data_IF_657321758356
#
_entry.id   IF_657321758356
#
_cell.length_a   1.000
_cell.length_b   1.000
_cell.length_c   1.000
_cell.angle_alpha   90.00
_cell.angle_beta   90.00
_cell.angle_gamma   90.00
#
_symmetry.space_group_name_H-M   'P 1'
#
loop_
_entity.id
_entity.type
_entity.pdbx_description
1 polymer ?
#
# COMPACT_ATOMS: atom_id res chain seq x y z
N UNK A 1 -13.92 -22.22 -16.38
CA UNK A 1 -14.91 -21.88 -15.31
C UNK A 1 -15.15 -19.76 -15.34
N UNK A 2 -16.13 -19.72 -16.08
CA UNK A 2 -16.41 -17.98 -16.40
C UNK A 2 -15.74 -16.78 -16.33
N UNK A 3 -14.97 -16.43 -17.31
CA UNK A 3 -14.06 -15.82 -17.99
C UNK A 3 -15.44 -14.11 -17.95
N UNK A 4 -15.64 -14.19 -16.98
CA UNK A 4 -16.57 -12.60 -16.65
C UNK A 4 -16.27 -12.00 -15.63
N UNK A 5 -15.02 -11.51 -15.49
CA UNK A 5 -14.60 -10.40 -14.13
C UNK A 5 -14.09 -9.62 -14.69
N UNK A 6 -14.73 -8.61 -15.33
CA UNK A 6 -14.95 -7.03 -15.64
C UNK A 6 -14.91 -6.88 -14.20
N UNK A 7 -13.90 -7.00 -13.19
CA UNK A 7 -14.09 -6.69 -11.84
C UNK A 7 -13.55 -5.32 -11.55
N UNK A 8 -14.78 -4.87 -11.87
CA UNK A 8 -14.62 -2.96 -11.13
C UNK A 8 -14.16 -3.05 -10.11
N UNK A 9 -12.85 -2.02 -10.02
CA UNK A 9 -11.76 -1.98 -9.17
C UNK A 9 -12.31 -1.21 -8.15
N UNK A 10 -13.36 -0.49 -7.97
CA UNK A 10 -14.04 0.03 -6.91
C UNK A 10 -14.36 -0.99 -5.74
N UNK A 11 -15.52 -2.18 -6.86
CA UNK A 11 -15.82 -3.30 -5.75
C UNK A 11 -14.67 -4.29 -5.31
N UNK A 12 -13.56 -4.19 -5.49
CA UNK A 12 -12.27 -5.15 -5.09
C UNK A 12 -12.03 -4.20 -3.95
N UNK A 13 -11.90 -2.52 -4.22
CA UNK A 13 -11.56 -1.77 -2.54
C UNK A 13 -12.58 -1.56 -1.79
N UNK A 14 -13.81 -1.49 -2.14
CA UNK A 14 -14.90 -1.81 -1.15
C UNK A 14 -15.52 -3.51 0.09
N UNK A 15 -14.62 -4.36 -1.18
CA UNK A 15 -15.26 -5.82 -0.32
C UNK A 15 -13.51 -5.58 0.34
N UNK A 16 -12.46 -5.12 0.09
CA UNK A 16 -11.32 -4.98 0.74
C UNK A 16 -11.68 -4.33 2.72
N UNK A 17 -12.31 -2.98 2.26
CA UNK A 17 -12.73 -1.97 2.89
C UNK A 17 -13.49 -2.73 4.28
N UNK A 18 -14.76 -3.12 3.71
CA UNK A 18 -15.49 -4.25 4.51
C UNK A 18 -14.33 -4.89 5.22
N UNK A 19 -13.62 -5.65 4.99
CA UNK A 19 -12.86 -7.04 5.40
C UNK A 19 -12.15 -6.02 6.88
N UNK A 20 -11.65 -4.80 6.19
CA UNK A 20 -10.59 -3.95 7.22
C UNK A 20 -11.67 -3.43 8.52
N UNK A 21 -13.05 -2.97 8.11
CA UNK A 21 -13.67 -2.80 9.04
C UNK A 21 -14.72 -3.57 9.89
N UNK A 22 -14.91 -4.76 9.73
CA UNK A 22 -14.78 -5.90 10.53
C UNK A 22 -13.67 -5.73 11.60
N UNK A 23 -12.06 -6.13 11.01
CA UNK A 23 -11.37 -6.52 12.26
C UNK A 23 -10.87 -5.41 12.64
N UNK A 24 -11.25 -4.05 12.18
CA UNK A 24 -10.49 -2.78 13.05
C UNK A 24 -12.66 -3.05 14.59
N UNK A 25 -13.46 -3.20 14.00
CA UNK A 25 -14.22 -2.86 15.24
C UNK A 25 -13.88 -4.31 15.92
N UNK A 26 -13.76 -5.25 15.67
CA UNK A 26 -13.33 -6.37 16.50
C UNK A 26 -12.10 -5.95 17.36
N UNK A 27 -11.15 -5.49 17.12
CA UNK A 27 -10.07 -4.67 17.77
C UNK A 27 -10.56 -3.80 19.24
N UNK A 28 -11.07 -2.81 18.03
CA UNK A 28 -11.54 -1.83 18.86
C UNK A 28 -12.60 -2.22 20.41
N UNK A 29 -13.42 -3.22 20.39
CA UNK A 29 -14.36 -3.89 20.95
C UNK A 29 -13.45 -4.44 22.22
N UNK A 30 -11.86 -5.61 21.64
CA UNK A 30 -11.33 -6.36 22.22
C UNK A 30 -10.52 -5.16 23.10
N UNK A 31 -9.91 -4.16 22.81
CA UNK A 31 -9.04 -3.23 23.42
C UNK A 31 -9.70 -2.58 24.18
N UNK A 32 -10.75 -1.70 23.73
CA UNK A 32 -11.76 -0.27 25.07
C UNK A 32 -13.15 -1.28 25.06
N UNK A 33 -13.29 -1.87 24.70
CA UNK A 33 -14.73 -2.49 24.75
C UNK A 33 -15.86 -1.81 25.69
N UNK A 34 -15.18 -1.46 27.12
CA UNK A 34 -16.06 -1.55 28.12
C UNK A 34 -15.96 0.19 28.18
N UNK A 35 -14.66 0.74 27.81
CA UNK A 35 -15.39 2.64 27.84
C UNK A 35 -16.05 2.26 26.78
N UNK A 36 -16.28 2.19 25.64
CA UNK A 36 -17.12 2.26 24.14
C UNK A 36 -18.46 2.39 24.98
N UNK A 37 -18.54 1.05 25.80
CA UNK A 37 -20.11 0.92 26.23
C UNK A 37 -20.39 1.85 26.93
N UNK A 38 -19.55 2.64 28.24
CA UNK A 38 -20.25 3.63 28.84
C UNK A 38 -20.44 4.73 27.98
N UNK A 39 -19.12 4.73 27.10
CA UNK A 39 -19.30 7.07 26.80
C UNK A 39 -19.37 6.73 25.34
N UNK A 40 -19.57 5.73 24.41
CA UNK A 40 -20.17 5.76 23.28
C UNK A 40 -18.57 5.67 22.54
N UNK A 41 -18.71 4.80 20.99
CA UNK A 41 -17.62 4.82 19.81
C UNK A 41 -17.23 6.22 19.01
N UNK A 42 -17.27 7.26 19.98
CA UNK A 42 -17.19 8.68 19.27
C UNK A 42 -16.50 9.25 20.01
N UNK A 43 -16.64 8.82 21.15
CA UNK A 43 -16.08 10.19 23.12
C UNK A 43 -14.86 10.76 22.54
N UNK A 44 -14.53 12.01 21.97
CA UNK A 44 -13.09 12.45 21.57
C UNK A 44 -12.62 12.73 20.41
N UNK A 45 -14.13 12.36 19.93
CA UNK A 45 -13.59 13.13 18.49
C UNK A 45 -13.61 14.54 18.24
N UNK A 46 -12.08 15.10 17.84
CA UNK A 46 -12.05 16.61 17.94
C UNK A 46 -11.83 16.85 16.21
N UNK A 47 -12.42 18.22 16.50
CA UNK A 47 -11.59 18.28 14.24
C UNK A 47 -10.68 17.72 13.95
N UNK A 48 -9.08 17.57 14.93
CA UNK A 48 -8.07 17.46 14.16
C UNK A 48 -8.20 15.71 13.71
N UNK A 49 -8.82 14.85 14.83
CA UNK A 49 -9.12 13.44 14.39
C UNK A 49 -10.12 13.41 13.08
N UNK A 50 -11.34 14.00 13.02
CA UNK A 50 -12.12 14.44 11.55
C UNK A 50 -11.08 14.43 10.10
N UNK A 51 -9.88 15.29 10.25
CA UNK A 51 -9.42 15.87 9.42
C UNK A 51 -8.25 14.79 9.31
N UNK A 52 -7.54 13.90 10.02
CA UNK A 52 -6.79 12.81 10.25
C UNK A 52 -7.34 11.79 9.90
N UNK A 53 -8.44 11.51 10.09
CA UNK A 53 -9.43 10.46 9.62
C UNK A 53 -9.86 10.43 8.18
N UNK A 54 -10.08 11.57 7.66
CA UNK A 54 -10.22 12.17 5.87
C UNK A 54 -8.98 11.96 5.12
N UNK A 55 -7.82 12.60 5.48
CA UNK A 55 -6.60 12.14 5.35
C UNK A 55 -6.15 11.13 5.10
N UNK A 56 -6.11 10.51 5.65
CA UNK A 56 -5.79 8.82 5.76
C UNK A 56 -7.25 8.36 4.88
N UNK A 57 -8.41 8.45 4.70
CA UNK A 57 -9.01 7.78 3.65
C UNK A 57 -8.62 8.41 2.31
N UNK A 58 -8.45 9.28 1.74
CA UNK A 58 -7.78 10.23 0.79
C UNK A 58 -6.16 9.28 0.17
N UNK A 59 -5.58 8.73 1.35
CA UNK A 59 -4.24 8.51 1.40
C UNK A 59 -4.82 7.11 0.60
N UNK A 60 -5.69 6.18 0.73
CA UNK A 60 -6.21 4.93 0.26
C UNK A 60 -6.90 4.82 -0.77
N UNK A 61 -7.28 5.96 -0.97
CA UNK A 61 -7.97 6.13 -2.45
C UNK A 61 -7.37 6.60 -3.52
N UNK A 62 -5.71 6.93 -3.01
CA UNK A 62 -5.35 7.65 -4.28
C UNK A 62 -4.12 6.54 -4.40
N UNK A 63 -3.56 5.69 -3.49
CA UNK A 63 -2.96 4.34 -3.26
C UNK A 63 -3.90 3.34 -4.37
N UNK A 64 -5.11 2.99 -4.43
CA UNK A 64 -5.88 2.35 -4.95
C UNK A 64 -5.53 2.37 -6.57
N UNK A 65 -5.84 3.94 -6.80
CA UNK A 65 -5.48 4.22 -8.06
C UNK A 65 -4.53 4.34 -8.40
N UNK A 66 -3.53 4.63 -8.16
CA UNK A 66 -1.52 4.12 -8.33
C UNK A 66 -1.52 2.82 -9.08
N UNK A 67 -2.56 1.87 -8.09
CA UNK A 67 -2.07 0.51 -8.50
C UNK A 67 -2.86 0.19 -9.23
N UNK A 68 -3.96 0.77 -9.39
CA UNK A 68 -5.08 0.30 -10.91
C UNK A 68 -3.60 0.83 -12.63
N UNK A 69 -3.92 2.22 -12.01
CA UNK A 69 -2.99 2.91 -13.45
C UNK A 69 -1.35 2.51 -13.33
N UNK A 70 -0.58 2.31 -12.42
CA UNK A 70 1.07 2.16 -12.44
C UNK A 70 1.08 0.29 -11.92
N UNK A 71 1.65 -0.25 -12.22
CA UNK A 71 2.28 -1.54 -11.97
C UNK A 71 2.09 -1.57 -10.37
N UNK A 72 1.73 -2.84 -9.44
CA UNK A 72 2.22 -2.95 -8.49
C UNK A 72 3.38 -2.92 -7.69
N UNK A 73 4.50 -3.14 -8.92
CA UNK A 73 5.87 -3.49 -8.63
C UNK A 73 6.35 -2.19 -8.73
N UNK A 74 6.22 -1.02 -9.53
CA UNK A 74 6.26 0.33 -9.47
C UNK A 74 6.16 1.12 -8.01
N UNK A 75 5.42 1.00 -7.98
CA UNK A 75 5.03 1.75 -6.37
C UNK A 75 5.95 0.96 -4.90
N UNK A 76 6.02 -0.57 -5.04
CA UNK A 76 6.98 -1.19 -4.26
C UNK A 76 8.22 -0.89 -3.88
N UNK A 77 8.60 -0.29 -5.12
CA UNK A 77 10.01 0.02 -5.95
C UNK A 77 10.32 1.42 -5.33
N UNK A 78 8.86 2.26 -5.89
CA UNK A 78 9.50 3.92 -4.85
C UNK A 78 9.43 3.87 -3.24
N UNK A 79 8.02 3.04 -2.75
CA UNK A 79 8.40 3.01 -1.52
C UNK A 79 9.67 2.65 -0.73
N UNK A 80 10.28 1.31 -1.18
CA UNK A 80 11.70 0.86 -0.57
C UNK A 80 12.78 2.18 -0.74
N UNK A 81 12.81 3.20 -2.21
CA UNK A 81 13.69 3.74 -2.29
C UNK A 81 13.52 5.13 -1.26
N UNK A 82 12.25 5.10 -0.83
CA UNK A 82 11.73 6.63 0.28
C UNK A 82 12.08 6.05 1.35
N UNK A 83 12.07 4.56 1.55
CA UNK A 83 12.70 4.43 3.02
C UNK A 83 14.26 4.25 3.56
N UNK A 84 14.60 3.95 2.38
CA UNK A 84 16.47 4.35 1.85
C UNK A 84 16.76 5.68 2.35
N UNK A 85 16.15 6.22 1.56
CA UNK A 85 17.01 7.86 1.76
C UNK A 85 16.22 7.98 2.62
N UNK A 86 15.30 8.34 3.57
CA UNK A 86 14.93 9.00 4.64
C UNK A 86 15.57 8.10 5.31
N UNK A 87 16.24 6.97 5.62
CA UNK A 87 17.30 6.25 6.62
C UNK A 87 18.65 6.91 6.67
N UNK A 88 19.21 7.51 4.49
CA UNK A 88 20.07 8.45 4.90
C UNK A 88 20.40 9.78 5.34
N UNK A 89 19.06 10.29 5.43
CA UNK A 89 18.84 11.65 6.04
C UNK A 89 18.94 11.81 7.67
N UNK A 90 18.12 10.58 8.25
CA UNK A 90 18.45 10.51 9.66
C UNK A 90 19.83 10.26 10.13
N UNK A 91 20.67 9.75 9.39
CA UNK A 91 21.99 9.35 9.45
C UNK A 91 22.67 11.19 9.81
N UNK A 92 22.33 11.61 8.06
CA UNK A 92 22.80 13.23 8.06
C UNK A 92 22.38 13.90 8.81
N UNK A 93 21.06 14.22 9.51
CA UNK A 93 20.75 15.04 10.73
C UNK A 93 20.91 14.89 11.80
N UNK A 94 21.85 13.26 12.16
CA UNK A 94 22.68 13.36 13.77
C UNK A 94 21.01 12.91 14.71
N UNK A 95 19.78 12.94 14.28
CA UNK A 95 18.66 13.08 15.88
C UNK A 95 18.67 11.73 15.74
N UNK A 96 19.02 10.46 16.01
CA UNK A 96 19.46 9.21 16.02
C UNK A 96 20.51 8.66 16.82
N UNK A 97 21.00 8.65 17.99
CA UNK A 97 22.08 7.85 18.89
C UNK A 97 22.61 7.17 17.59
N UNK A 98 24.04 7.37 17.16
CA UNK A 98 24.62 6.28 16.38
C UNK A 98 24.47 4.65 16.60
N UNK A 99 23.38 3.71 16.59
CA UNK A 99 23.64 2.54 16.33
C UNK A 99 24.06 2.08 15.65
N UNK A 100 25.31 1.06 15.62
CA UNK A 100 25.87 0.24 14.28
C UNK A 100 24.56 -0.23 13.52
N UNK A 101 23.39 -1.14 14.19
CA UNK A 101 23.06 -1.66 13.60
C UNK A 101 21.98 -0.66 12.74
N UNK A 102 21.80 0.96 12.60
CA UNK A 102 21.34 1.46 11.56
C UNK A 102 22.64 1.87 10.28
N UNK A 103 23.47 2.08 11.24
CA UNK A 103 24.54 2.19 9.42
C UNK A 103 24.63 1.03 9.31
N UNK A 104 24.64 0.08 9.24
CA UNK A 104 24.99 -1.22 8.38
C UNK A 104 23.60 -1.89 7.92
N UNK A 105 21.95 -1.15 8.14
CA UNK A 105 20.87 -1.41 7.46
C UNK A 105 20.81 -0.63 6.51
N UNK A 106 21.26 0.87 6.46
CA UNK A 106 21.43 1.86 5.54
C UNK A 106 22.53 1.72 4.28
N UNK A 107 23.53 1.31 4.37
CA UNK A 107 24.27 0.66 3.34
C UNK A 107 24.02 -1.00 3.15
N UNK A 108 23.15 -1.96 3.64
CA UNK A 108 22.56 -2.67 3.01
C UNK A 108 21.54 -2.29 2.05
N UNK A 109 20.41 -1.30 2.38
CA UNK A 109 19.64 -0.66 1.99
C UNK A 109 20.11 -0.14 0.82
N UNK A 110 21.50 0.96 0.55
CA UNK A 110 21.79 1.89 -0.68
C UNK A 110 22.55 0.88 -1.52
N UNK A 111 23.37 0.06 -0.89
CA UNK A 111 23.76 -1.32 -1.76
C UNK A 111 22.83 -2.45 -2.92
N UNK A 112 21.43 -2.58 -2.09
CA UNK A 112 20.50 -3.08 -2.94
C UNK A 112 20.00 -2.40 -3.54
N UNK A 113 19.40 -0.88 -3.67
CA UNK A 113 18.96 0.21 -4.38
C UNK A 113 20.09 0.16 -5.56
N UNK A 114 21.45 0.53 -5.10
CA UNK A 114 22.27 0.38 -6.47
C UNK A 114 22.45 -0.96 -7.38
N UNK A 115 22.55 -1.96 -6.98
CA UNK A 115 22.14 -3.10 -8.01
C UNK A 115 21.72 -2.68 -8.64
N UNK A 116 19.92 -3.05 -8.32
CA UNK A 116 18.54 -2.51 -8.92
C UNK A 116 18.91 -1.67 -10.03
N UNK A 117 19.17 -0.42 -9.27
CA UNK A 117 19.38 0.60 -10.76
C UNK A 117 20.40 0.63 -11.63
N UNK A 118 21.72 -0.65 -11.42
CA UNK A 118 22.71 -0.59 -11.88
C UNK A 118 21.65 -1.55 -13.29
N UNK A 119 20.88 -2.86 -12.64
CA UNK A 119 20.73 -4.08 -13.18
C UNK A 119 19.27 -4.06 -13.72
N UNK A 120 18.59 -3.28 -14.24
CA UNK A 120 17.14 -3.37 -13.74
C UNK A 120 16.91 -4.66 -14.61
N UNK A 121 15.75 -5.31 -14.46
CA UNK A 121 14.83 -6.60 -14.84
C UNK A 121 14.79 -6.52 -15.92
N UNK A 122 15.15 -7.35 -17.27
CA UNK A 122 14.19 -7.32 -18.18
C UNK A 122 12.96 -7.21 -18.40
N UNK A 123 12.45 -6.18 -19.61
CA UNK A 123 11.06 -6.08 -19.61
C UNK A 123 10.70 -7.55 -19.84
N UNK A 124 9.67 -8.07 -18.92
CA UNK A 124 8.62 -8.89 -18.61
C UNK A 124 7.58 -8.89 -20.17
N UNK A 125 7.79 -9.87 -21.21
CA UNK A 125 7.23 -10.19 -22.37
C UNK A 125 5.78 -9.53 -21.70
N UNK A 126 4.96 -8.78 -22.41
CA UNK A 126 3.96 -8.17 -22.19
C UNK A 126 3.06 -9.95 -22.30
N UNK A 127 2.58 -10.29 -22.03
CA UNK A 127 1.34 -11.36 -22.62
C UNK A 127 0.15 -10.79 -22.85
N UNK A 128 0.65 -10.78 -24.28
CA UNK A 128 -0.34 -10.20 -24.88
C UNK A 128 -1.10 -11.46 -24.76
N UNK A 129 -2.47 -11.42 -24.50
CA UNK A 129 -3.57 -12.29 -24.46
C UNK A 129 -4.12 -11.47 -26.00
N UNK A 130 -3.65 -12.21 -27.02
CA UNK A 130 -4.42 -12.69 -28.48
C UNK A 130 -5.79 -12.69 -27.90
N UNK A 131 -6.66 -12.51 -27.50
CA UNK A 131 -8.29 -13.13 -27.64
C UNK A 131 -8.89 -13.06 -29.01
N UNK A 132 -8.50 -14.06 -29.19
CA UNK A 132 -9.04 -15.06 -30.15
C UNK A 132 -10.72 -13.78 -30.45
N UNK A 133 -10.13 -13.55 -31.81
CA UNK A 133 -11.24 -13.27 -32.22
C UNK A 133 -11.81 -13.24 -33.94
N UNK A 134 -10.91 -14.81 -34.47
CA UNK A 134 -10.62 -15.06 -35.73
C UNK A 134 -11.31 -16.50 -36.08
N UNK A 135 -12.02 -17.02 -35.15
CA UNK A 135 -12.50 -18.60 -35.39
C UNK A 135 -13.94 -18.60 -34.99
N UNK A 136 -14.72 -17.84 -35.51
CA UNK A 136 -16.31 -18.63 -35.65
C UNK A 136 -16.79 -17.41 -36.68
N UNK A 137 -16.86 -17.49 -37.46
CA UNK A 137 -16.84 -17.24 -38.79
C UNK A 137 -17.30 -18.01 -40.44
N UNK A 138 -16.67 -19.06 -39.55
CA UNK A 138 -16.19 -20.23 -41.33
C UNK A 138 -16.92 -21.56 -40.32
N UNK A 139 -18.27 -21.90 -40.33
CA UNK A 139 -18.99 -22.62 -40.57
C UNK A 139 -20.42 -22.68 -40.05
#
# INVERSE_FOLDING_TARGET
>A
MLKNVNSNMWIQNIRLSLMTLVFATFTMWSSDGQKIMEKGIFQGWTSLVWTMTVAAATSGIVVSAVMKYADNVKKTYCQTLAIGLTAVTSICLGERNFSWSLTAGVILVVTSIAIYAFYPPSPRPLVTTSDSKEEDADL
#
